data_IF_927621094143
#
_entry.id   IF_927621094143
#
_cell.length_a   1.000
_cell.length_b   1.000
_cell.length_c   1.000
_cell.angle_alpha   90.00
_cell.angle_beta   90.00
_cell.angle_gamma   90.00
#
_symmetry.space_group_name_H-M   'P 1'
#
loop_
_entity.id
_entity.type
_entity.pdbx_description
1 polymer ?
#
# COMPACT_ATOMS: atom_id res chain seq x y z
N UNK A 1 -17.65 -2.81 -30.42
CA UNK A 1 -16.92 -3.89 -29.55
C UNK A 1 -16.56 -3.25 -28.46
N UNK A 2 -17.13 -2.86 -27.00
CA UNK A 2 -16.63 -2.52 -25.99
C UNK A 2 -16.12 -3.32 -25.27
N UNK A 3 -15.15 -3.46 -24.91
CA UNK A 3 -14.48 -4.63 -24.18
C UNK A 3 -14.75 -4.80 -22.52
N UNK A 4 -14.81 -5.80 -22.25
CA UNK A 4 -15.15 -6.76 -21.16
C UNK A 4 -13.99 -6.19 -20.23
N UNK A 5 -14.02 -5.56 -19.04
CA UNK A 5 -13.27 -5.10 -17.70
C UNK A 5 -14.03 -5.71 -16.26
N UNK A 6 -13.47 -6.96 -16.65
CA UNK A 6 -13.69 -8.20 -15.70
C UNK A 6 -12.27 -8.02 -14.83
N UNK A 7 -12.47 -7.47 -13.60
CA UNK A 7 -11.46 -7.60 -12.63
C UNK A 7 -12.54 -8.19 -11.29
N UNK A 8 -12.81 -9.53 -11.33
CA UNK A 8 -13.30 -10.07 -10.62
C UNK A 8 -11.97 -10.15 -9.21
N UNK A 9 -12.80 -10.01 -7.91
CA UNK A 9 -12.41 -9.93 -6.43
C UNK A 9 -12.89 -9.90 -5.78
N UNK A 10 -13.61 -10.60 -5.60
CA UNK A 10 -14.06 -10.14 -4.15
C UNK A 10 -13.72 -9.88 -2.72
N UNK A 11 -13.28 -8.88 -2.25
CA UNK A 11 -12.96 -9.01 -0.51
C UNK A 11 -13.38 -7.63 -0.28
N UNK A 12 -14.00 -7.87 0.97
CA UNK A 12 -14.72 -7.12 1.43
C UNK A 12 -14.25 -5.43 2.01
N UNK A 13 -14.90 -4.38 1.78
CA UNK A 13 -14.01 -2.89 1.94
C UNK A 13 -14.34 -2.04 2.79
N UNK A 14 -13.64 -1.84 3.82
CA UNK A 14 -14.02 -1.31 5.22
C UNK A 14 -13.52 0.23 5.27
N UNK A 15 -14.21 1.20 5.87
CA UNK A 15 -13.74 2.15 5.86
C UNK A 15 -12.91 2.75 7.31
N UNK A 16 -12.00 3.12 7.44
CA UNK A 16 -11.19 3.26 7.91
C UNK A 16 -11.13 4.88 7.97
N UNK A 17 -11.60 5.37 9.47
CA UNK A 17 -11.85 6.84 9.48
C UNK A 17 -10.36 7.22 10.39
N UNK A 18 -9.73 7.72 9.87
CA UNK A 18 -8.02 8.91 10.23
C UNK A 18 -8.41 9.52 11.65
N UNK A 19 -7.80 9.21 12.96
CA UNK A 19 -7.70 9.84 14.00
C UNK A 19 -6.19 10.89 14.00
N UNK A 20 -6.22 12.15 14.22
CA UNK A 20 -5.06 13.29 14.06
C UNK A 20 -4.10 13.01 14.67
N UNK A 21 -3.76 12.14 15.75
CA UNK A 21 -2.32 11.61 16.75
C UNK A 21 -2.29 10.37 16.55
N UNK A 22 -2.01 9.57 15.86
CA UNK A 22 -1.74 7.95 15.56
C UNK A 22 -1.12 7.76 14.73
N UNK A 23 -0.01 6.98 15.02
CA UNK A 23 0.88 6.00 13.79
C UNK A 23 0.33 5.32 12.71
N UNK A 24 0.20 6.11 11.71
CA UNK A 24 -0.45 5.54 10.18
C UNK A 24 -0.40 3.95 9.81
N UNK A 25 1.05 3.45 9.98
CA UNK A 25 1.02 2.38 9.99
C UNK A 25 0.84 1.50 11.32
N UNK A 26 -0.06 0.79 11.47
CA UNK A 26 -0.94 0.13 12.36
C UNK A 26 -1.36 -1.83 11.76
N UNK A 27 -0.60 -2.63 12.68
CA UNK A 27 -0.89 -3.62 12.74
C UNK A 27 -1.97 -4.22 13.09
N UNK A 28 -2.44 -5.58 12.40
CA UNK A 28 -3.57 -6.12 12.65
C UNK A 28 -3.43 -6.96 14.18
N UNK A 29 -4.25 -6.97 15.25
CA UNK A 29 -4.29 -8.17 15.91
C UNK A 29 -5.25 -8.59 16.61
N UNK A 30 -5.68 -9.91 17.01
CA UNK A 30 -6.27 -10.35 17.07
C UNK A 30 -7.40 -11.01 16.21
N UNK A 31 -6.67 -11.04 14.96
CA UNK A 31 -7.49 -11.04 13.81
C UNK A 31 -8.48 -9.95 13.39
N UNK A 32 -8.31 -8.62 14.02
CA UNK A 32 -8.96 -7.62 13.71
C UNK A 32 -7.94 -6.60 13.30
N UNK A 33 -8.88 -5.66 12.66
CA UNK A 33 -7.68 -4.46 12.51
C UNK A 33 -8.60 -3.40 12.75
N UNK A 34 -8.28 -1.52 13.63
CA UNK A 34 -9.14 -0.75 13.81
C UNK A 34 -10.13 -0.32 12.56
N UNK A 35 -11.07 -0.13 12.90
CA UNK A 35 -11.96 0.60 12.02
C UNK A 35 -12.45 -0.65 10.61
N UNK A 36 -12.33 -2.09 11.21
CA UNK A 36 -12.55 -3.18 10.64
C UNK A 36 -13.58 -3.82 11.28
N UNK A 37 -14.06 -3.11 12.82
CA UNK A 37 -15.11 -3.68 13.49
C UNK A 37 -16.93 -4.01 12.97
N UNK A 38 -16.84 -5.34 13.14
CA UNK A 38 -18.85 -5.74 12.31
C UNK A 38 -19.55 -4.88 12.24
N UNK A 39 -20.17 -3.73 13.49
CA UNK A 39 -20.67 -2.99 13.91
C UNK A 39 -21.05 -1.81 12.47
N UNK A 40 -20.04 -1.57 11.72
CA UNK A 40 -20.24 -0.46 11.32
C UNK A 40 -20.23 -0.54 9.81
N UNK A 41 -19.90 -1.42 9.29
CA UNK A 41 -19.72 -1.55 7.65
C UNK A 41 -20.45 -3.37 6.93
N UNK A 42 -21.46 -3.15 7.40
CA UNK A 42 -22.63 -4.67 7.35
C UNK A 42 -23.50 -4.60 5.83
N UNK A 43 -23.18 -3.21 5.42
CA UNK A 43 -24.06 -2.78 4.01
C UNK A 43 -23.35 -2.04 3.14
N UNK A 44 -23.30 -2.78 1.88
CA UNK A 44 -22.87 -1.59 0.62
C UNK A 44 -23.77 -1.00 0.16
N UNK A 45 -24.00 0.33 0.10
CA UNK A 45 -24.57 1.42 -0.41
C UNK A 45 -24.38 2.03 -1.71
N UNK A 46 -22.79 2.04 -2.42
CA UNK A 46 -22.58 2.88 -3.15
C UNK A 46 -21.57 2.06 -3.47
N UNK A 47 -21.24 2.67 -5.19
CA UNK A 47 -20.11 2.30 -5.92
C UNK A 47 -18.98 3.46 -5.44
N UNK A 48 -17.49 2.41 -5.72
CA UNK A 48 -16.23 3.31 -5.20
C UNK A 48 -15.26 2.73 -6.10
N UNK A 49 -14.34 3.20 -6.45
CA UNK A 49 -13.18 2.37 -6.49
C UNK A 49 -12.06 2.45 -5.67
N UNK A 50 -11.27 1.64 -6.22
CA UNK A 50 -10.04 1.53 -4.88
C UNK A 50 -8.82 1.10 -5.93
N UNK A 51 -7.61 1.22 -5.41
CA UNK A 51 -5.80 0.74 -5.93
C UNK A 51 -5.22 -0.76 -5.20
N UNK A 52 -4.98 -1.26 -6.46
CA UNK A 52 -4.57 -2.45 -5.78
C UNK A 52 -3.32 -2.74 -6.25
N UNK A 53 -1.92 -2.49 -5.41
CA UNK A 53 -0.68 -2.43 -5.84
C UNK A 53 0.31 -3.98 -5.70
N UNK A 54 0.96 -4.55 -5.68
CA UNK A 54 1.91 -5.42 -4.96
C UNK A 54 3.39 -5.62 -5.45
N UNK A 55 3.99 -5.98 -4.89
CA UNK A 55 5.87 -5.95 -5.43
C UNK A 55 6.30 -5.06 -5.37
N UNK A 56 6.48 -3.91 -4.70
CA UNK A 56 7.15 -3.14 -4.29
C UNK A 56 8.41 -3.31 -3.97
N UNK A 57 8.92 -4.24 -3.88
CA UNK A 57 9.91 -4.66 -3.35
C UNK A 57 11.29 -3.77 -3.42
N UNK A 58 11.39 -2.78 -2.73
CA UNK A 58 12.61 -1.95 -2.30
C UNK A 58 14.05 -2.54 -2.22
N UNK A 59 14.88 -2.56 -3.40
CA UNK A 59 16.18 -3.56 -3.42
C UNK A 59 16.24 -4.33 -4.25
N UNK A 60 15.20 -4.71 -4.91
CA UNK A 60 15.19 -5.32 -6.12
C UNK A 60 16.07 -4.83 -7.29
N UNK A 61 15.27 -3.59 -7.70
CA UNK A 61 15.81 -3.37 -9.07
C UNK A 61 17.45 -3.24 -9.50
N UNK A 62 17.59 -2.36 -8.47
CA UNK A 62 19.44 -2.56 -8.67
C UNK A 62 20.19 -3.90 -8.43
N UNK A 63 19.65 -4.93 -7.60
CA UNK A 63 19.65 -6.24 -7.09
C UNK A 63 19.70 -6.75 -8.38
N UNK A 64 18.71 -6.64 -9.03
CA UNK A 64 18.04 -7.82 -9.78
C UNK A 64 18.62 -7.72 -11.64
N UNK A 65 18.26 -6.44 -11.77
CA UNK A 65 18.83 -5.67 -12.91
C UNK A 65 20.07 -5.65 -13.26
N UNK A 66 20.44 -4.82 -12.02
CA UNK A 66 21.61 -4.02 -12.59
C UNK A 66 23.37 -4.98 -11.56
N UNK A 67 22.62 -6.34 -10.86
CA UNK A 67 23.57 -7.29 -10.26
C UNK A 67 24.47 -6.29 -9.48
N UNK A 68 23.66 -5.55 -8.91
CA UNK A 68 24.48 -5.13 -7.69
C UNK A 68 24.05 -5.48 -6.45
N UNK A 69 25.37 -5.79 -5.80
CA UNK A 69 25.24 -6.84 -4.35
C UNK A 69 24.38 -6.12 -3.62
N UNK A 70 25.09 -4.66 -3.35
CA UNK A 70 24.64 -3.60 -1.75
C UNK A 70 24.02 -2.89 -3.28
N UNK A 71 22.86 -3.17 -4.00
CA UNK A 71 22.10 -2.24 -4.84
C UNK A 71 20.99 -1.06 -3.94
N UNK A 72 21.04 0.01 -4.13
CA UNK A 72 20.02 1.25 -3.23
C UNK A 72 18.69 0.79 -4.02
N UNK A 73 17.64 1.56 -3.15
CA UNK A 73 16.18 1.11 -3.81
C UNK A 73 15.65 2.67 -4.22
N UNK A 74 17.04 3.45 -5.40
CA UNK A 74 16.20 4.97 -5.10
C UNK A 74 15.10 4.80 -6.02
N UNK A 75 15.34 4.03 -7.34
CA UNK A 75 14.58 3.85 -8.15
C UNK A 75 13.78 2.99 -7.71
N UNK A 76 12.80 2.39 -6.71
CA UNK A 76 11.78 2.07 -6.41
C UNK A 76 11.18 3.21 -5.60
N UNK A 77 11.61 3.96 -4.59
CA UNK A 77 11.27 4.79 -3.88
C UNK A 77 10.56 6.18 -5.00
N UNK A 78 11.41 6.30 -6.38
CA UNK A 78 11.07 7.16 -7.59
C UNK A 78 9.40 6.72 -8.11
N UNK A 79 9.57 5.22 -8.42
CA UNK A 79 8.22 4.87 -8.86
C UNK A 79 7.20 4.93 -8.33
N UNK A 80 7.22 4.38 -6.64
CA UNK A 80 6.35 4.28 -5.94
C UNK A 80 5.71 6.12 -5.66
N UNK A 81 6.88 7.11 -5.21
CA UNK A 81 6.51 8.41 -5.60
C UNK A 81 5.59 8.94 -6.39
N UNK A 82 5.53 8.69 -7.78
CA UNK A 82 5.12 8.84 -9.13
C UNK A 82 3.43 7.99 -9.02
N UNK A 83 3.45 6.83 -8.64
CA UNK A 83 2.11 6.27 -8.57
C UNK A 83 1.59 7.17 -7.26
N UNK A 84 2.19 7.31 -6.18
CA UNK A 84 1.22 8.15 -5.25
C UNK A 84 0.86 9.42 -5.44
N UNK A 85 1.48 10.12 -6.39
CA UNK A 85 1.50 11.41 -7.17
C UNK A 85 -0.30 11.06 -7.70
N UNK A 86 0.13 10.41 -9.00
CA UNK A 86 -1.22 9.87 -9.55
C UNK A 86 -2.24 9.73 -8.73
N UNK A 87 -2.29 8.90 -7.92
CA UNK A 87 -3.29 8.12 -7.02
C UNK A 87 -4.13 9.62 -6.22
N UNK A 88 -3.27 10.54 -5.71
CA UNK A 88 -3.54 12.00 -4.83
C UNK A 88 -4.31 12.52 -6.24
N UNK A 89 -4.28 12.51 -7.36
CA UNK A 89 -4.91 12.95 -8.22
C UNK A 89 -5.94 12.38 -9.24
N UNK A 90 -6.57 11.60 -8.50
CA UNK A 90 -7.95 10.87 -9.24
C UNK A 90 -8.85 11.66 -8.47
N UNK A 91 -9.79 11.68 -9.52
CA UNK A 91 -11.23 12.14 -8.79
C UNK A 91 -12.36 11.69 -9.87
N UNK A 92 -13.11 10.28 -8.74
CA UNK A 92 -13.08 10.62 -7.66
C UNK A 92 -11.70 10.19 -6.79
N UNK A 93 -11.30 10.49 -5.66
CA UNK A 93 -10.55 9.76 -4.89
C UNK A 93 -11.08 8.26 -4.78
N UNK A 94 -9.67 7.72 -4.39
CA UNK A 94 -9.75 5.90 -4.13
C UNK A 94 -9.96 5.85 -2.55
N UNK A 95 -10.99 5.10 -2.85
CA UNK A 95 -11.81 4.47 -1.33
C UNK A 95 -10.46 4.12 -0.27
N UNK A 96 -9.51 3.46 -0.66
CA UNK A 96 -8.08 3.18 -0.25
C UNK A 96 -7.34 2.61 -1.50
N UNK A 97 -6.35 2.57 -0.85
CA UNK A 97 -5.32 1.83 -1.63
C UNK A 97 -4.48 -0.03 -0.52
N UNK A 98 -4.55 -0.12 -1.36
CA UNK A 98 -4.44 -1.85 -0.66
C UNK A 98 -2.60 -2.45 -1.37
N UNK A 99 -1.63 -2.88 -0.81
CA UNK A 99 -0.66 -2.94 -1.71
C UNK A 99 -0.35 -4.93 -0.68
N UNK A 100 -0.58 -5.48 -1.70
CA UNK A 100 -0.87 -7.40 -1.49
C UNK A 100 0.85 -7.84 -1.52
N UNK A 101 1.21 -7.65 -0.71
CA UNK A 101 2.96 -8.42 -0.43
C UNK A 101 3.55 -7.86 -1.36
N UNK A 102 4.97 -8.36 -0.71
CA UNK A 102 6.65 -8.01 -1.22
C UNK A 102 6.93 -6.62 -1.62
N UNK A 103 6.35 -6.47 -0.10
CA UNK A 103 6.95 -4.93 -0.38
C UNK A 103 8.54 -4.31 -0.48
N UNK A 104 9.07 -4.81 0.50
CA UNK A 104 10.26 -5.07 0.29
C UNK A 104 11.35 -6.34 -0.08
N UNK A 105 12.78 -5.98 -0.68
CA UNK A 105 13.24 -7.04 -1.17
C UNK A 105 14.20 -8.01 -0.11
N UNK A 106 14.63 -7.76 1.05
CA UNK A 106 15.53 -8.47 2.39
C UNK A 106 14.43 -9.12 2.96
N UNK A 107 14.86 -10.02 3.00
CA UNK A 107 14.15 -11.41 3.98
C UNK A 107 14.20 -10.65 5.37
N UNK A 108 13.50 -10.95 6.45
CA UNK A 108 13.72 -11.31 7.98
C UNK A 108 14.79 -11.92 8.19
N UNK A 109 15.57 -11.16 8.81
CA UNK A 109 16.68 -11.05 9.63
C UNK A 109 17.66 -10.50 8.95
N UNK A 110 17.79 -10.12 7.89
CA UNK A 110 18.56 -9.35 7.30
C UNK A 110 19.18 -8.15 7.44
N UNK A 111 18.93 -7.79 8.66
CA UNK A 111 19.34 -6.48 9.63
C UNK A 111 20.53 -5.87 9.17
N UNK A 112 21.05 -4.79 9.19
CA UNK A 112 19.91 -3.33 9.32
C UNK A 112 19.64 -2.95 7.70
N UNK A 113 19.77 -3.87 6.90
CA UNK A 113 19.29 -3.26 5.26
C UNK A 113 17.91 -3.57 5.49
N UNK A 114 17.36 -4.35 5.59
CA UNK A 114 15.51 -4.46 5.65
C UNK A 114 15.15 -3.75 6.61
N UNK A 115 15.37 -3.08 7.89
CA UNK A 115 14.83 -2.21 8.56
C UNK A 115 15.09 -0.64 7.84
N UNK A 116 15.96 -0.62 7.04
CA UNK A 116 16.09 0.70 6.16
C UNK A 116 15.34 0.87 4.92
N UNK A 117 15.18 -0.49 4.45
CA UNK A 117 14.32 -0.71 3.67
C UNK A 117 12.70 -0.17 3.87
N UNK A 118 12.43 -1.05 4.87
CA UNK A 118 10.94 -0.90 5.53
C UNK A 118 10.56 0.62 5.87
N UNK A 119 11.72 1.40 6.57
CA UNK A 119 12.18 3.05 6.94
C UNK A 119 11.28 3.72 5.67
N UNK A 120 12.22 3.30 4.78
CA UNK A 120 11.86 4.43 3.65
C UNK A 120 10.57 4.27 2.53
N UNK A 121 10.49 3.03 2.63
CA UNK A 121 8.84 2.46 2.19
C UNK A 121 8.04 3.08 3.01
N UNK A 122 7.85 3.28 4.26
CA UNK A 122 6.77 3.77 4.93
C UNK A 122 6.71 5.73 4.55
N UNK A 123 8.46 5.90 4.66
CA UNK A 123 8.41 7.34 4.12
C UNK A 123 7.82 8.24 3.08
N UNK A 124 7.92 7.10 1.88
CA UNK A 124 7.41 7.57 1.24
C UNK A 124 5.88 7.14 0.48
N UNK A 125 4.94 6.56 1.38
CA UNK A 125 3.89 6.38 1.64
C UNK A 125 3.64 7.29 2.68
N UNK A 126 4.02 7.86 3.49
CA UNK A 126 3.57 9.35 4.48
C UNK A 126 2.96 9.54 2.97
N UNK A 127 3.26 9.85 2.12
CA UNK A 127 2.88 11.05 0.93
C UNK A 127 1.40 10.86 0.30
N UNK A 128 1.21 9.41 0.65
CA UNK A 128 -0.39 9.37 0.09
C UNK A 128 -1.70 10.44 1.13
N UNK A 129 -2.43 10.53 0.19
CA UNK A 129 -3.32 11.78 1.03
C UNK A 129 -3.91 11.18 2.26
N UNK A 130 -3.98 11.34 3.23
CA UNK A 130 -4.98 11.35 4.48
C UNK A 130 -6.18 11.08 4.87
N UNK A 131 -6.61 11.10 3.75
CA UNK A 131 -7.94 11.26 3.30
C UNK A 131 -8.22 9.98 2.64
N UNK A 132 -7.15 9.27 1.87
CA UNK A 132 -6.71 7.79 1.40
C UNK A 132 -6.18 6.59 2.34
N UNK A 133 -7.05 5.90 2.81
CA UNK A 133 -6.29 4.84 3.61
C UNK A 133 -5.64 4.06 2.86
N UNK A 134 -4.53 3.53 3.71
CA UNK A 134 -3.83 2.31 3.19
C UNK A 134 -3.55 1.25 3.51
N UNK A 135 -3.98 0.15 2.93
CA UNK A 135 -3.69 -1.43 3.85
C UNK A 135 -2.32 -1.95 3.11
N UNK A 136 -1.96 -2.40 3.51
CA UNK A 136 -0.60 -3.64 3.60
C UNK A 136 -1.17 -4.32 4.28
N UNK A 137 -1.05 -5.55 2.98
CA UNK A 137 -1.04 -7.65 3.17
C UNK A 137 0.23 -8.03 3.44
#
# INVERSE_FOLDING_TARGET
>A
MNSIRVIIITFCIFYVKCDQNDDRFKRAVNRTYIGFEKENNTEWRKTFHFIQGADTQFGMIETFLQNKTDGGWDEEIQLTAQAINEWNAMTPKPKFVVICGDLVDDFPGKEPRRSRQITDFKKVFEKLDNDIPLVLL
#
